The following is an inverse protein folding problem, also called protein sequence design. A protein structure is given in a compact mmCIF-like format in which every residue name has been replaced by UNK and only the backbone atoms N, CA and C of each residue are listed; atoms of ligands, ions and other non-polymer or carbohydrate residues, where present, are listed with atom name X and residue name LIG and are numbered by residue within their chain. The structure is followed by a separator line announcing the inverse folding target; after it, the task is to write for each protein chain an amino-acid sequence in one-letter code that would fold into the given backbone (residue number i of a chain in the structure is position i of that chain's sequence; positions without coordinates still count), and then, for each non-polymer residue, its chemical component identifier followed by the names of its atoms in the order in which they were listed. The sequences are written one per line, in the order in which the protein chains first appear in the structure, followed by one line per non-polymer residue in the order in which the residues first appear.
data_IF_616716031912
#
_entry.id   IF_616716031912
#
_cell.length_a   1.000
_cell.length_b   1.000
_cell.length_c   1.000
_cell.angle_alpha   90.00
_cell.angle_beta   90.00
_cell.angle_gamma   90.00
#
_symmetry.space_group_name_H-M   'P 1'
#
loop_
_entity.id
_entity.type
_entity.pdbx_description
1 polymer ?
#
# COMPACT_ATOMS: atom_id res chain seq x y z
N UNK A 1 -19.36 10.37 -7.92
CA UNK A 1 -18.13 10.44 -9.10
C UNK A 1 -16.86 11.17 -7.80
N UNK A 2 -17.10 11.62 -6.88
CA UNK A 2 -15.88 12.40 -6.02
C UNK A 2 -15.20 11.29 -5.19
N UNK A 3 -16.28 10.19 -4.90
CA UNK A 3 -16.04 8.49 -4.32
C UNK A 3 -15.26 7.90 -5.41
N UNK A 4 -15.46 8.14 -6.15
CA UNK A 4 -14.71 7.22 -7.31
C UNK A 4 -13.02 7.66 -7.78
N UNK A 5 -12.99 8.75 -7.77
CA UNK A 5 -11.81 9.83 -7.54
C UNK A 5 -10.91 9.49 -6.15
N UNK A 6 -11.62 9.62 -5.17
CA UNK A 6 -10.76 9.34 -3.63
C UNK A 6 -10.17 8.15 -3.68
N UNK A 7 -10.90 7.09 -4.10
CA UNK A 7 -10.77 5.51 -4.19
C UNK A 7 -9.16 5.11 -4.68
N UNK A 8 -9.92 6.16 -6.07
CA UNK A 8 -8.51 5.57 -7.35
C UNK A 8 -7.08 6.82 -6.51
N UNK A 9 -7.39 7.70 -6.18
CA UNK A 9 -6.13 8.32 -5.46
C UNK A 9 -5.37 7.61 -4.51
N UNK A 10 -6.62 7.10 -3.72
CA UNK A 10 -5.89 6.63 -2.82
C UNK A 10 -5.10 4.97 -2.79
N UNK A 11 -5.86 4.60 -4.04
CA UNK A 11 -4.94 3.46 -4.74
C UNK A 11 -3.89 3.90 -5.43
N UNK A 12 -3.86 4.76 -5.89
CA UNK A 12 -2.21 5.62 -6.19
C UNK A 12 -1.14 5.46 -5.01
N UNK A 13 -2.09 6.23 -4.06
CA UNK A 13 -1.04 6.89 -2.77
C UNK A 13 -0.72 4.98 -2.10
N UNK A 14 -1.38 4.27 -1.92
CA UNK A 14 -0.95 3.17 -1.69
C UNK A 14 -0.40 2.85 -2.68
N UNK A 15 0.05 2.57 -3.62
CA UNK A 15 1.00 2.04 -4.29
C UNK A 15 2.34 3.14 -4.63
N UNK A 16 2.23 3.82 -4.17
CA UNK A 16 3.37 4.82 -3.85
C UNK A 16 4.04 4.57 -2.50
N UNK A 17 2.92 3.93 -1.24
CA UNK A 17 3.87 3.61 0.21
C UNK A 17 4.51 2.19 -0.37
N UNK A 18 3.99 1.28 -0.81
CA UNK A 18 4.25 0.03 -1.13
C UNK A 18 5.91 0.51 -2.14
N UNK A 19 5.85 0.94 -3.68
CA UNK A 19 6.86 0.92 -4.29
C UNK A 19 7.96 1.74 -3.50
N UNK A 20 7.62 3.05 -2.94
CA UNK A 20 8.82 3.23 -2.00
C UNK A 20 9.22 2.15 -0.75
N UNK A 21 8.69 1.35 -0.25
CA UNK A 21 8.99 0.28 0.69
C UNK A 21 10.23 -0.37 -0.15
N UNK A 22 9.35 -0.98 -1.53
CA UNK A 22 10.25 -2.23 -1.82
C UNK A 22 11.52 -1.24 -2.40
N UNK A 23 11.87 0.17 -2.56
CA UNK A 23 13.16 0.53 -2.96
C UNK A 23 13.91 0.48 -1.62
N UNK A 24 13.22 0.58 -0.61
CA UNK A 24 14.15 0.64 0.96
C UNK A 24 14.69 -0.73 1.21
N UNK A 25 13.62 -2.00 0.52
CA UNK A 25 13.79 -3.22 0.93
C UNK A 25 15.29 -4.43 0.58
N UNK A 26 15.83 -3.35 -0.79
CA UNK A 26 16.09 -4.56 -1.81
C UNK A 26 18.01 -5.42 -1.67
N UNK A 27 17.12 -6.09 -1.27
CA UNK A 27 18.28 -7.84 -1.03
C UNK A 27 17.87 -8.51 -2.66
N UNK A 28 16.17 -8.25 -3.19
CA UNK A 28 15.92 -9.43 -3.94
C UNK A 28 15.59 -8.63 -5.78
N UNK A 29 15.57 -9.77 -6.64
CA UNK A 29 15.40 -9.54 -7.97
C UNK A 29 14.63 -8.68 -7.80
N UNK A 30 14.02 -7.54 -8.37
CA UNK A 30 13.29 -6.07 -8.68
C UNK A 30 11.70 -6.99 -9.13
N UNK A 31 12.06 -7.78 -10.30
CA UNK A 31 10.78 -7.94 -11.42
C UNK A 31 10.02 -9.19 -10.50
N UNK A 32 10.09 -10.06 -9.71
CA UNK A 32 9.67 -11.31 -8.44
C UNK A 32 8.91 -10.02 -7.45
N UNK A 33 9.58 -9.25 -6.83
CA UNK A 33 8.88 -8.56 -5.92
C UNK A 33 7.96 -7.91 -6.23
N UNK A 34 8.24 -7.17 -7.42
CA UNK A 34 6.94 -6.51 -8.25
C UNK A 34 5.33 -7.42 -8.58
N UNK A 35 5.88 -8.42 -9.52
CA UNK A 35 4.72 -9.53 -9.64
C UNK A 35 4.01 -9.90 -8.78
N UNK A 36 4.89 -10.48 -7.60
CA UNK A 36 4.23 -11.51 -5.91
C UNK A 36 3.59 -10.16 -6.21
N UNK A 37 4.15 -8.90 -5.46
CA UNK A 37 3.55 -7.34 -4.86
C UNK A 37 1.81 -7.74 -5.58
N UNK A 38 2.02 -7.43 -7.19
CA UNK A 38 0.91 -7.13 -8.10
C UNK A 38 0.01 -8.19 -7.70
N UNK A 39 0.39 -9.64 -7.67
CA UNK A 39 -1.00 -10.75 -7.52
C UNK A 39 -1.31 -10.53 -6.67
N UNK A 40 -0.90 -10.05 -5.22
CA UNK A 40 -0.99 -10.13 -3.78
C UNK A 40 -2.15 -9.07 -3.88
N UNK A 41 -1.92 -7.70 -4.48
CA UNK A 41 -3.09 -6.33 -4.45
C UNK A 41 -3.89 -7.26 -5.28
N UNK A 42 -3.70 -7.64 -6.79
CA UNK A 42 -5.20 -8.18 -7.22
C UNK A 42 -6.01 -9.09 -6.91
N UNK A 43 -5.36 -10.20 -6.05
CA UNK A 43 -6.24 -11.03 -5.72
C UNK A 43 -6.93 -10.85 -4.13
N UNK A 44 -6.02 -9.71 -3.16
CA UNK A 44 -7.02 -9.42 -2.21
C UNK A 44 -7.80 -8.30 -2.10
N UNK A 45 -7.67 -7.26 -3.13
CA UNK A 45 -8.28 -6.45 -3.89
C UNK A 45 -9.93 -7.06 -4.18
N UNK A 46 -9.83 -8.07 -5.03
CA UNK A 46 -10.63 -8.77 -5.87
C UNK A 46 -11.94 -9.13 -4.54
N UNK A 47 -10.90 -10.24 -4.21
CA UNK A 47 -11.75 -11.02 -3.05
C UNK A 47 -12.84 -9.63 -1.79
N UNK A 48 -11.72 -8.48 -1.72
CA UNK A 48 -12.34 -7.36 -0.76
C UNK A 48 -13.76 -7.11 -1.48
N UNK A 49 -13.44 -6.56 -2.77
CA UNK A 49 -14.64 -5.86 -3.58
C UNK A 49 -15.85 -6.68 -3.64
N UNK A 50 -15.81 -8.15 -3.67
CA UNK A 50 -16.30 -9.58 -3.73
C UNK A 50 -17.34 -9.64 -2.25
N UNK A 51 -16.61 -9.53 -1.06
CA UNK A 51 -17.12 -9.91 -0.07
C UNK A 51 -18.15 -8.38 0.74
N UNK A 52 -17.39 -6.90 0.20
CA UNK A 52 -17.76 -5.72 0.50
C UNK A 52 -19.15 -5.49 -0.38
N UNK A 53 -19.37 -6.40 -1.60
CA UNK A 53 -20.27 -5.75 -2.34
C UNK A 53 -21.79 -7.09 -1.94
N UNK A 54 -21.69 -7.98 -0.67
CA UNK A 54 -21.87 -8.85 -0.50
C UNK A 54 -22.47 -8.32 1.30
N UNK A 55 -21.63 -7.92 1.80
CA UNK A 55 -21.39 -7.72 3.31
C UNK A 55 -21.78 -6.48 3.75
N UNK A 56 -22.74 -5.64 4.54
CA UNK A 56 -22.96 -4.55 4.57
C UNK A 56 -21.53 -3.79 5.68
N UNK A 57 -21.11 -2.89 6.11
CA UNK A 57 -20.18 -2.55 7.09
C UNK A 57 -21.08 -1.29 7.16
N UNK A 58 -20.87 -0.36 8.40
CA UNK A 58 -20.58 1.05 8.79
C UNK A 58 -19.43 2.00 7.87
N UNK A 59 -19.39 2.60 7.28
CA UNK A 59 -18.26 3.16 6.35
C UNK A 59 -17.55 3.97 7.42
N UNK A 60 -18.17 4.62 8.81
CA UNK A 60 -16.78 5.68 9.46
C UNK A 60 -16.43 4.28 10.33
N UNK A 61 -16.42 3.14 10.32
CA UNK A 61 -16.13 2.37 10.83
C UNK A 61 -15.10 1.33 10.56
N UNK A 62 -15.46 1.22 9.14
CA UNK A 62 -14.15 0.47 7.65
C UNK A 62 -13.27 2.09 7.48
N UNK A 63 -13.69 3.08 7.19
CA UNK A 63 -12.54 4.45 7.69
C UNK A 63 -11.99 4.14 9.16
N UNK A 64 -12.02 4.18 10.07
CA UNK A 64 -11.54 3.89 10.64
C UNK A 64 -10.63 2.57 11.01
N UNK A 65 -11.01 1.13 11.01
CA UNK A 65 -10.18 0.53 10.53
C UNK A 65 -8.99 0.29 9.62
N UNK A 66 -9.43 0.48 8.93
CA UNK A 66 -8.38 1.30 7.38
C UNK A 66 -7.22 2.21 7.81
N UNK A 67 -7.83 3.30 8.54
CA UNK A 67 -6.75 4.08 8.92
C UNK A 67 -5.82 3.26 10.52
N UNK A 68 -6.22 2.54 10.84
CA UNK A 68 -5.58 1.42 12.24
C UNK A 68 -4.77 0.64 11.78
N UNK A 69 -5.30 -0.20 10.60
CA UNK A 69 -4.36 -0.98 9.61
C UNK A 69 -3.34 -0.25 9.12
N UNK A 70 -3.45 0.95 8.53
CA UNK A 70 -2.33 2.09 8.03
C UNK A 70 -1.36 2.35 9.13
N UNK A 71 -1.99 2.42 10.88
CA UNK A 71 -0.71 2.97 11.62
C UNK A 71 0.08 1.77 11.86
N UNK A 72 -0.99 0.58 12.22
CA UNK A 72 -0.23 -0.70 12.68
C UNK A 72 1.15 -1.13 11.58
N UNK A 73 0.90 -0.93 10.21
CA UNK A 73 1.89 -1.22 9.34
C UNK A 73 2.77 0.10 9.37
N UNK A 74 2.51 1.05 9.62
CA UNK A 74 3.51 2.02 9.92
C UNK A 74 4.42 1.99 11.55
N UNK A 75 3.93 1.40 12.34
CA UNK A 75 4.56 0.72 12.87
C UNK A 75 5.17 -0.49 12.96
N UNK A 76 4.77 -1.44 12.18
CA UNK A 76 5.18 -2.53 11.98
C UNK A 76 6.68 -2.32 10.87
N UNK A 77 6.78 -1.90 10.03
CA UNK A 77 7.66 -1.24 9.22
C UNK A 77 8.79 -0.64 10.05
N UNK A 78 8.49 0.21 10.62
CA UNK A 78 9.50 1.06 11.54
C UNK A 78 10.24 0.13 12.12
N UNK A 79 9.71 -0.65 13.27
CA UNK A 79 9.88 -1.72 14.58
C UNK A 79 11.02 -2.56 13.46
N UNK A 80 10.72 -2.78 12.16
CA UNK A 80 11.07 -4.14 11.58
C UNK A 80 12.58 -3.58 11.40
N UNK A 81 12.75 -1.95 10.45
CA UNK A 81 13.71 -1.16 9.78
C UNK A 81 14.77 -1.44 10.88
N UNK A 82 16.08 -1.55 9.95
CA UNK A 82 17.30 -2.03 10.69
C UNK A 82 18.04 -0.28 10.53
N UNK A 83 18.31 0.56 11.70
CA UNK A 83 18.83 1.75 11.44
C UNK A 83 20.33 2.09 10.92
N UNK A 84 21.35 1.33 11.24
CA UNK A 84 22.35 0.90 10.82
C UNK A 84 22.77 0.46 9.27
N UNK A 85 21.92 -0.40 8.79
CA UNK A 85 21.94 -0.99 7.34
C UNK A 85 20.79 -0.47 6.15
N UNK A 86 20.11 0.33 6.98
CA UNK A 86 19.19 0.79 5.69
C UNK A 86 18.14 -0.36 4.96
N UNK A 87 18.05 -1.26 5.64
CA UNK A 87 17.18 -2.36 4.75
C UNK A 87 16.28 -2.74 5.86
N UNK A 88 15.11 -3.47 5.30
CA UNK A 88 14.27 -4.18 6.25
C UNK A 88 14.78 -5.90 5.96
N UNK A 89 14.97 -6.15 6.85
CA UNK A 89 15.06 -7.93 6.81
C UNK A 89 14.25 -8.40 6.43
N UNK A 90 14.60 -9.45 5.46
CA UNK A 90 13.48 -10.41 4.61
C UNK A 90 13.11 -11.25 5.43
N UNK A 91 13.17 -11.80 6.89
CA UNK A 91 12.73 -12.68 7.47
C UNK A 91 11.01 -12.51 7.91
N UNK A 92 10.57 -13.77 6.98
CA UNK A 92 9.22 -13.93 7.38
C UNK A 92 7.98 -13.40 6.41
N UNK A 93 6.81 -14.23 6.19
CA UNK A 93 5.90 -14.30 5.63
C UNK A 93 4.24 -13.08 5.78
N UNK A 94 5.59 -12.77 7.40
CA UNK A 94 4.58 -11.39 7.65
C UNK A 94 4.42 -10.11 7.38
N UNK A 95 5.07 -9.54 6.07
CA UNK A 95 4.67 -8.12 5.82
C UNK A 95 3.72 -8.74 4.71
N UNK A 96 3.82 -9.28 3.26
CA UNK A 96 2.97 -10.06 2.92
C UNK A 96 1.82 -10.06 3.41
N UNK A 97 1.35 -11.14 4.90
CA UNK A 97 0.29 -11.18 5.53
C UNK A 97 -0.19 -9.66 5.72
N UNK A 98 0.77 -8.48 6.50
CA UNK A 98 0.07 -7.58 6.71
C UNK A 98 -0.35 -6.24 5.35
N UNK A 99 0.14 -6.64 4.33
CA UNK A 99 0.30 -5.83 2.92
C UNK A 99 -1.35 -6.87 2.52
N UNK A 100 -1.58 -8.12 2.09
CA UNK A 100 -3.03 -8.54 2.05
C UNK A 100 -4.59 -8.00 2.78
N UNK A 101 -3.47 -7.87 4.28
CA UNK A 101 -4.94 -7.49 4.77
C UNK A 101 -5.23 -5.87 4.50
N UNK A 102 -4.07 -5.00 4.58
CA UNK A 102 -4.54 -3.83 4.08
C UNK A 102 -5.45 -3.87 2.94
N UNK A 103 -4.85 -4.63 1.91
CA UNK A 103 -5.28 -4.48 0.62
C UNK A 103 -6.81 -5.31 0.25
N UNK A 104 -6.99 -5.88 1.29
CA UNK A 104 -8.24 -6.71 0.95
C UNK A 104 -9.24 -5.78 1.64
N UNK A 105 -8.93 -5.00 3.11
CA UNK A 105 -9.71 -3.49 3.31
C UNK A 105 -10.22 -2.53 2.25
N UNK A 106 -9.10 -2.12 1.30
CA UNK A 106 -9.07 -1.12 0.80
C UNK A 106 -10.12 -1.68 -0.99
N UNK A 107 -10.67 -3.02 -0.96
CA UNK A 107 -11.05 -4.06 -1.95
C UNK A 107 -12.53 -4.17 -1.01
N UNK A 108 -12.73 -4.20 0.32
CA UNK A 108 -13.80 -4.30 0.90
C UNK A 108 -14.46 -3.21 0.80
N UNK A 109 -14.12 -1.74 1.10
CA UNK A 109 -14.65 -0.58 1.22
C UNK A 109 -15.35 -0.67 -0.34
N UNK A 110 -13.97 -0.71 -1.55
CA UNK A 110 -14.44 -0.24 -3.03
C UNK A 110 -15.63 -0.87 -3.60
N UNK A 111 -15.96 -2.13 -2.64
CA UNK A 111 -17.24 -3.55 -3.23
C UNK A 111 -18.58 -2.64 -1.85
N UNK A 112 -17.98 -2.19 -0.58
CA UNK A 112 -19.33 -1.06 -0.24
C UNK A 112 -20.25 -0.07 -1.30
N UNK A 113 -19.18 1.25 -1.60
CA UNK A 113 -19.27 2.07 -2.43
C UNK A 113 -19.80 1.81 -3.80
N UNK A 114 -20.58 0.17 -3.61
CA UNK A 114 -21.16 -0.19 -5.25
C UNK A 114 -20.05 -0.15 -6.21
N UNK A 115 -19.26 0.21 -6.24
CA UNK A 115 -17.61 0.14 -7.63
C UNK A 115 -17.96 -1.77 -8.18
N UNK A 116 -18.43 -1.39 -9.57
CA UNK A 116 -17.93 -2.50 -10.34
C UNK A 116 -16.56 -3.04 -10.50
N UNK A 117 -17.13 -4.44 -10.10
CA UNK A 117 -15.91 -5.43 -10.13
C UNK A 117 -14.37 -5.29 -11.15
N UNK A 118 -15.30 -4.75 -12.35
CA UNK A 118 -14.50 -4.58 -13.58
C UNK A 118 -13.25 -3.26 -13.33
N UNK A 119 -13.74 -2.29 -12.50
CA UNK A 119 -12.88 -1.29 -11.90
C UNK A 119 -11.39 -1.85 -11.50
N UNK A 120 -11.10 -2.98 -11.05
CA UNK A 120 -10.09 -3.54 -10.68
C UNK A 120 -9.07 -3.82 -11.73
N UNK A 121 -9.17 -3.95 -12.58
CA UNK A 121 -8.09 -3.51 -13.78
C UNK A 121 -7.63 -2.75 -13.93
N UNK A 122 -8.55 -1.36 -13.70
CA UNK A 122 -8.09 0.29 -13.77
C UNK A 122 -7.62 -0.03 -11.89
N UNK A 123 -8.00 -0.14 -11.24
CA UNK A 123 -7.13 0.56 -9.87
C UNK A 123 -5.42 -0.69 -9.70
N UNK A 124 -5.73 -1.91 -10.43
CA UNK A 124 -4.20 -2.62 -10.71
C UNK A 124 -3.44 -1.83 -11.57
N UNK A 125 -4.39 -1.24 -12.68
CA UNK A 125 -3.08 -0.43 -13.45
C UNK A 125 -2.25 1.02 -12.84
N UNK A 126 -3.31 1.77 -11.92
CA UNK A 126 -3.13 2.68 -10.94
C UNK A 126 -2.58 2.78 -9.92
N UNK A 127 -2.33 1.25 -8.95
CA UNK A 127 -1.06 0.77 -8.13
C UNK A 127 -0.29 0.24 -9.13
N UNK A 128 0.04 -0.15 -10.11
CA UNK A 128 1.39 -0.22 -10.65
C UNK A 128 2.23 0.67 -10.63
N UNK A 129 1.27 1.55 -11.42
CA UNK A 129 1.90 2.47 -11.64
C UNK A 129 2.55 3.49 -10.64
N UNK A 130 1.61 4.10 -9.42
CA UNK A 130 1.83 4.16 -8.52
C UNK A 130 3.50 3.39 -7.75
N UNK A 131 3.55 2.11 -8.17
CA UNK A 131 4.83 1.33 -7.28
C UNK A 131 5.97 1.84 -7.88
N UNK A 132 5.85 1.74 -9.53
CA UNK A 132 6.72 2.25 -10.74
C UNK A 132 7.58 3.73 -10.58
N UNK A 133 6.45 4.83 -10.40
CA UNK A 133 6.75 5.70 -9.97
C UNK A 133 7.60 6.48 -8.85
N UNK A 134 7.18 5.94 -7.63
CA UNK A 134 7.24 5.83 -6.11
C UNK A 134 8.80 5.19 -6.40
N UNK A 135 9.30 3.46 -7.02
CA UNK A 135 10.25 3.35 -7.23
C UNK A 135 11.25 4.06 -7.90
N UNK A 136 11.32 4.57 -9.16
CA UNK A 136 12.00 5.62 -9.32
C UNK A 136 12.30 6.70 -8.98
N UNK A 137 11.35 7.54 -8.71
CA UNK A 137 11.58 8.72 -7.59
C UNK A 137 12.91 8.29 -6.30
N UNK A 138 12.52 7.50 -5.67
CA UNK A 138 13.21 6.41 -4.53
C UNK A 138 14.62 6.43 -5.27
N UNK A 139 14.82 6.08 -6.02
CA UNK A 139 16.03 5.65 -6.58
C UNK A 139 16.99 6.84 -6.96
N UNK A 140 16.25 7.77 -7.45
CA UNK A 140 16.89 8.90 -7.79
C UNK A 140 16.85 9.66 -6.45
N UNK A 141 16.05 9.76 -5.52
CA UNK A 141 16.70 10.54 -4.39
C UNK A 141 17.89 9.64 -3.64
N UNK A 142 17.64 7.99 -4.11
CA UNK A 142 18.41 7.54 -2.74
C UNK A 142 19.87 7.99 -3.70
N UNK A 143 20.35 8.16 -4.46
CA UNK A 143 21.64 8.21 -5.86
C UNK A 143 21.84 9.76 -5.57
N UNK A 144 20.57 10.47 -5.20
CA UNK A 144 21.06 12.13 -5.45
C UNK A 144 21.59 13.09 -4.16
N UNK A 145 20.53 12.32 -2.73
CA UNK A 145 20.45 12.58 -1.52
C UNK A 145 21.77 12.30 -1.02
N UNK A 146 22.75 12.91 -0.15
CA UNK A 146 23.48 12.62 0.78
C UNK A 146 22.64 11.95 2.41
N UNK A 147 21.65 12.54 2.35
CA UNK A 147 21.05 11.97 3.31
C UNK A 147 19.66 10.57 3.42
N UNK A 148 20.90 9.50 2.50
CA UNK A 148 20.50 8.27 2.47
C UNK A 148 19.35 7.74 3.40
N UNK A 149 19.83 8.36 4.97
CA UNK A 149 18.57 8.08 6.01
C UNK A 149 17.20 8.09 5.80
N UNK A 150 17.11 9.48 5.38
CA UNK A 150 15.82 9.95 5.30
C UNK A 150 14.83 9.68 4.43
N UNK A 151 15.38 9.17 3.29
CA UNK A 151 14.36 8.60 2.33
C UNK A 151 14.14 7.32 2.48
N UNK A 152 14.51 6.33 3.56
CA UNK A 152 14.13 4.86 4.37
C UNK A 152 12.57 5.63 5.47
N UNK A 153 12.48 6.85 5.42
CA UNK A 153 11.08 7.30 6.43
C UNK A 153 10.19 7.01 5.37
N UNK A 154 10.78 7.27 3.88
CA UNK A 154 9.18 8.22 3.16
C UNK A 154 8.05 6.98 3.29
N UNK A 155 8.16 5.70 3.05
CA UNK A 155 7.26 4.65 2.76
C UNK A 155 6.22 4.97 4.37
N UNK A 156 6.89 4.79 5.50
CA UNK A 156 6.28 5.05 6.63
C UNK A 156 5.22 6.18 6.74
N UNK A 157 6.07 7.47 6.84
CA UNK A 157 5.25 8.63 6.64
C UNK A 157 4.26 9.00 5.56
N UNK A 158 4.35 7.85 4.10
CA UNK A 158 3.13 7.38 3.29
C UNK A 158 2.16 6.57 4.22
N UNK A 159 2.59 5.65 4.99
CA UNK A 159 1.17 5.08 5.44
C UNK A 159 0.71 5.78 6.83
N UNK A 160 1.56 6.91 7.05
CA UNK A 160 0.93 7.80 8.20
C UNK A 160 0.03 8.53 7.28
N UNK A 161 0.33 9.09 6.35
CA UNK A 161 -0.34 10.11 5.50
C UNK A 161 -1.49 9.17 5.14
N UNK A 162 -1.63 7.99 4.71
CA UNK A 162 -2.85 7.33 4.33
C UNK A 162 -3.76 7.06 5.94
N UNK A 163 -3.24 6.99 6.71
CA UNK A 163 -4.23 6.70 7.99
C UNK A 163 -4.77 8.06 8.48
N UNK A 164 -4.58 8.79 8.62
CA UNK A 164 -4.97 10.31 8.77
C UNK A 164 -5.53 10.74 7.11
N UNK A 165 -5.65 10.45 5.77
CA UNK A 165 -6.34 11.20 5.27
C UNK A 165 -7.64 10.51 5.11
N UNK A 166 -7.69 8.60 5.71
CA UNK A 166 -8.81 8.15 5.49
C UNK A 166 -9.76 8.55 6.43
N UNK A 167 -9.93 9.45 7.57
CA UNK A 167 -10.33 9.97 8.51
C UNK A 167 -11.32 10.86 8.10
N UNK A 168 -10.37 11.92 7.06
CA UNK A 168 -11.62 12.92 6.58
C UNK A 168 -11.91 12.45 4.84
#
# INVERSE_FOLDING_TARGET
MLEFFTLVFFMLLAGIAVGSLLMAKMIFSWHIVLTVTGLVYFFCVWTGMLMGSWLWFPDPLLKGLISLIAVVMAVFFFRTYHPSTGYIPAHGLYHWGAFAMFFFFLGFESGIAGVSMWFILLYTLVFSGGILASAWIMWKLKNASEFRFLTQYVPILLFVFIAVLKLV
#
